data_IF_129842569222
#
_entry.id   IF_129842569222
#
_cell.length_a   1.000
_cell.length_b   1.000
_cell.length_c   1.000
_cell.angle_alpha   90.00
_cell.angle_beta   90.00
_cell.angle_gamma   90.00
#
_symmetry.space_group_name_H-M   'P 1'
#
loop_
_entity.id
_entity.type
_entity.pdbx_description
1 polymer ?
#
# COMPACT_ATOMS: atom_id res chain seq x y z
N UNK A 1 -11.66 -19.28 -20.33
CA UNK A 1 -10.68 -19.05 -19.14
C UNK A 1 -10.92 -17.91 -18.36
N UNK A 2 -11.50 -17.56 -17.02
CA UNK A 2 -11.69 -15.98 -16.52
C UNK A 2 -10.06 -15.66 -16.00
N UNK A 3 -9.26 -14.45 -16.93
CA UNK A 3 -8.20 -13.88 -16.29
C UNK A 3 -8.36 -13.42 -14.57
N UNK A 4 -7.60 -13.91 -13.99
CA UNK A 4 -7.42 -13.64 -12.44
C UNK A 4 -7.24 -12.08 -12.61
N UNK A 5 -7.58 -12.00 -11.64
CA UNK A 5 -7.74 -10.26 -11.31
C UNK A 5 -6.12 -10.04 -11.22
N UNK A 6 -5.12 -10.90 -10.67
CA UNK A 6 -3.81 -10.86 -10.42
C UNK A 6 -3.34 -10.68 -11.86
N UNK A 7 -3.65 -11.26 -12.76
CA UNK A 7 -3.08 -10.50 -14.36
C UNK A 7 -2.99 -9.44 -14.80
N UNK A 8 -4.06 -7.97 -14.27
CA UNK A 8 -4.80 -7.20 -14.46
C UNK A 8 -3.91 -6.34 -14.00
N UNK A 9 -3.07 -6.46 -13.15
CA UNK A 9 -2.72 -5.28 -11.95
C UNK A 9 -0.90 -5.14 -11.63
N UNK A 10 -0.32 -4.57 -11.87
CA UNK A 10 1.12 -4.84 -11.68
C UNK A 10 1.21 -4.55 -9.79
N UNK A 11 1.47 -5.47 -9.50
CA UNK A 11 2.13 -5.48 -7.54
C UNK A 11 3.13 -4.62 -7.56
N UNK A 12 3.64 -3.98 -7.38
CA UNK A 12 4.89 -3.49 -6.76
C UNK A 12 4.97 -3.10 -5.08
N UNK A 13 6.08 -3.89 -4.64
CA UNK A 13 6.84 -3.06 -3.41
C UNK A 13 7.28 -1.94 -3.22
N UNK A 14 6.93 -1.50 -2.61
CA UNK A 14 7.54 -0.08 -2.70
C UNK A 14 7.77 0.03 -0.93
N UNK A 15 8.94 1.03 -0.26
CA UNK A 15 8.70 1.66 0.79
C UNK A 15 8.79 3.16 1.12
N UNK A 16 7.61 3.78 2.04
CA UNK A 16 7.57 4.95 1.89
C UNK A 16 7.78 5.64 3.74
N UNK A 17 8.88 6.27 3.51
CA UNK A 17 8.86 6.83 4.61
C UNK A 17 7.71 8.21 4.82
N UNK A 18 7.07 7.33 6.38
CA UNK A 18 6.03 8.34 7.09
C UNK A 18 6.61 8.62 8.86
N UNK A 19 6.46 9.88 8.55
CA UNK A 19 6.38 10.56 9.97
C UNK A 19 5.64 9.84 11.03
N UNK A 20 5.57 9.43 11.48
CA UNK A 20 4.79 8.59 13.07
C UNK A 20 5.14 9.39 14.31
N UNK A 21 3.91 9.51 15.34
CA UNK A 21 4.40 10.02 16.83
C UNK A 21 4.21 8.65 17.80
N UNK A 22 5.09 8.38 18.13
CA UNK A 22 5.00 7.05 19.15
C UNK A 22 4.07 7.60 20.42
N UNK A 23 3.13 6.58 20.66
CA UNK A 23 2.22 7.09 22.16
C UNK A 23 2.60 6.88 23.32
N UNK A 24 3.56 6.23 23.22
CA UNK A 24 4.83 5.90 24.54
C UNK A 24 5.59 6.89 24.91
N UNK A 25 6.31 7.23 23.81
CA UNK A 25 7.40 8.35 23.69
C UNK A 25 7.22 9.75 23.50
N UNK A 26 6.00 9.94 22.68
CA UNK A 26 5.47 11.16 21.91
C UNK A 26 6.39 11.81 20.98
N UNK A 27 7.84 10.87 21.12
CA UNK A 27 8.58 11.21 19.88
C UNK A 27 7.90 11.18 18.42
N UNK A 28 8.07 11.78 17.31
CA UNK A 28 7.88 12.02 15.89
C UNK A 28 9.08 11.53 15.63
N UNK A 29 9.34 10.75 14.93
CA UNK A 29 10.38 10.17 14.05
C UNK A 29 9.63 9.55 12.61
N UNK A 30 10.63 9.62 11.72
CA UNK A 30 10.31 9.24 10.62
C UNK A 30 10.41 7.51 9.84
N UNK A 31 9.51 6.43 9.72
CA UNK A 31 9.37 5.50 9.91
C UNK A 31 9.22 4.77 8.30
N UNK A 32 10.08 4.07 7.61
CA UNK A 32 9.91 3.18 6.53
C UNK A 32 9.26 1.95 6.70
N UNK A 33 7.60 2.47 6.42
CA UNK A 33 6.79 1.28 5.64
C UNK A 33 6.50 0.68 4.41
N UNK A 34 6.40 -0.61 4.54
CA UNK A 34 6.59 -1.54 3.65
C UNK A 34 4.51 -0.65 2.61
N UNK A 35 4.78 -0.65 1.83
CA UNK A 35 3.60 -0.35 0.50
C UNK A 35 3.58 -1.32 -0.61
N UNK A 36 2.31 -1.54 -0.88
CA UNK A 36 2.20 -2.06 -1.78
C UNK A 36 1.26 -1.08 -2.80
N UNK A 37 1.79 -1.13 -3.78
CA UNK A 37 1.61 -0.11 -5.30
C UNK A 37 0.70 -1.35 -5.83
N UNK A 38 -0.99 -0.85 -6.51
CA UNK A 38 -1.37 -2.24 -7.27
C UNK A 38 -1.63 -1.03 -8.05
N UNK A 39 -0.54 -1.19 -9.22
CA UNK A 39 -0.80 -0.09 -10.49
C UNK A 39 -1.65 -0.89 -11.30
N UNK A 40 -2.81 -0.39 -12.66
CA UNK A 40 -3.13 -0.36 -13.35
C UNK A 40 -2.49 -0.92 -14.22
N UNK A 41 -2.27 -2.16 -15.05
CA UNK A 41 -1.16 -2.68 -16.28
C UNK A 41 -1.43 -1.85 -17.93
N UNK A 42 -1.13 -1.21 -18.39
CA UNK A 42 -0.79 -0.68 -19.66
C UNK A 42 -2.17 -0.98 -20.42
N UNK A 43 -1.46 -2.27 -20.70
CA UNK A 43 -2.56 -3.57 -21.77
C UNK A 43 -3.35 -4.67 -21.16
N UNK A 44 -4.32 -4.73 -21.54
CA UNK A 44 -5.06 -6.25 -20.99
C UNK A 44 -4.75 -7.16 -21.57
N UNK A 45 -4.14 -8.34 -21.54
CA UNK A 45 -4.01 -9.41 -22.19
C UNK A 45 -5.17 -9.77 -23.57
N UNK A 46 -4.72 -10.02 -24.61
CA UNK A 46 -5.35 -10.24 -25.70
C UNK A 46 -6.95 -11.09 -25.82
N UNK A 47 -6.72 -11.78 -24.63
CA UNK A 47 -7.69 -12.93 -24.08
C UNK A 47 -8.69 -12.14 -23.28
N UNK A 48 -8.68 -10.84 -22.77
CA UNK A 48 -9.30 -10.38 -21.99
C UNK A 48 -11.20 -9.72 -22.48
N UNK A 49 -12.31 -10.85 -21.89
CA UNK A 49 -13.29 -10.30 -21.88
C UNK A 49 -14.23 -8.83 -21.56
N UNK A 50 -15.51 -8.67 -21.93
CA UNK A 50 -15.97 -7.14 -22.15
C UNK A 50 -16.35 -7.15 -20.14
N UNK A 51 -16.36 -8.22 -19.57
CA UNK A 51 -16.20 -7.92 -18.12
C UNK A 51 -15.15 -7.69 -17.66
N UNK A 52 -13.85 -7.40 -18.00
CA UNK A 52 -12.47 -7.15 -17.19
C UNK A 52 -11.86 -6.10 -18.09
N UNK A 53 -12.68 -5.61 -19.37
CA UNK A 53 -12.59 -3.99 -20.14
C UNK A 53 -13.16 -3.74 -18.98
N UNK A 54 -14.96 -3.26 -18.28
CA UNK A 54 -15.05 -2.48 -17.77
C UNK A 54 -14.66 -2.29 -16.35
N UNK A 55 -14.13 -3.58 -15.72
CA UNK A 55 -13.69 -3.28 -14.47
C UNK A 55 -12.12 -2.97 -14.48
N UNK A 56 -11.35 -2.84 -15.57
CA UNK A 56 -10.36 -2.31 -15.94
C UNK A 56 -10.33 -0.82 -15.94
N UNK A 57 -11.22 0.13 -17.07
CA UNK A 57 -11.39 1.69 -16.83
C UNK A 57 -12.18 1.80 -15.82
N UNK A 58 -12.92 1.34 -15.02
CA UNK A 58 -13.20 1.57 -13.29
C UNK A 58 -11.70 1.21 -12.69
N UNK A 59 -10.91 0.52 -12.55
CA UNK A 59 -9.49 0.75 -11.92
C UNK A 59 -8.27 1.82 -11.72
N UNK A 60 -8.55 1.92 -10.65
CA UNK A 60 -7.86 3.37 -10.04
C UNK A 60 -6.37 2.72 -9.64
N UNK A 61 -5.11 3.25 -9.65
CA UNK A 61 -4.06 2.94 -8.84
C UNK A 61 -4.36 3.10 -7.25
N UNK A 62 -4.09 2.75 -6.73
CA UNK A 62 -3.74 2.08 -5.33
C UNK A 62 -2.77 1.73 -4.52
N UNK A 63 -2.26 2.00 -3.32
CA UNK A 63 -1.39 2.05 -2.76
C UNK A 63 -2.11 1.23 -1.28
N UNK A 64 -1.66 -0.38 -0.95
CA UNK A 64 -2.03 -0.92 0.69
C UNK A 64 -0.65 -0.89 0.99
N UNK A 65 -0.79 -0.46 2.49
CA UNK A 65 0.16 0.03 3.73
C UNK A 65 -0.51 -1.92 3.89
N UNK A 66 1.39 -2.09 4.27
CA UNK A 66 1.77 -3.93 4.62
C UNK A 66 2.11 -3.49 5.86
N UNK A 67 2.66 -2.65 6.40
CA UNK A 67 3.29 -2.55 7.62
C UNK A 67 2.36 -1.94 8.62
N UNK A 68 1.61 -2.96 9.65
CA UNK A 68 0.67 -2.18 10.55
C UNK A 68 1.24 -1.61 11.96
N UNK A 69 2.43 -1.95 12.45
CA UNK A 69 3.08 -1.69 13.03
C UNK A 69 4.54 -1.51 12.95
N UNK A 70 5.19 -0.63 13.89
CA UNK A 70 6.37 0.04 13.76
C UNK A 70 7.30 -0.15 15.07
N UNK A 71 8.19 -0.31 15.16
CA UNK A 71 9.26 -0.35 16.30
C UNK A 71 9.54 0.82 16.81
N UNK A 72 9.59 1.47 18.24
CA UNK A 72 10.19 2.91 18.35
C UNK A 72 11.68 3.01 17.82
N UNK A 73 12.45 3.58 17.14
CA UNK A 73 13.21 4.26 16.87
C UNK A 73 14.24 4.65 18.45
N UNK A 74 13.29 5.03 19.04
CA UNK A 74 14.00 5.26 20.52
C UNK A 74 14.58 4.57 21.04
N UNK A 75 15.83 4.22 21.48
CA UNK A 75 16.37 3.40 22.52
C UNK A 75 15.70 3.28 23.40
N UNK A 76 15.16 4.11 24.45
CA UNK A 76 15.15 4.46 25.53
C UNK A 76 13.25 3.81 25.55
N UNK A 77 12.53 3.46 24.44
CA UNK A 77 11.25 3.55 24.21
C UNK A 77 10.95 1.58 24.03
N UNK A 78 11.76 1.45 22.87
CA UNK A 78 11.36 0.49 22.05
C UNK A 78 10.22 -0.53 21.96
N UNK A 79 9.35 -0.19 22.40
CA UNK A 79 8.02 -0.40 21.64
C UNK A 79 7.48 -0.36 20.53
N UNK A 80 7.11 -1.50 20.28
CA UNK A 80 6.03 -1.55 19.30
C UNK A 80 4.81 -0.53 19.31
N UNK A 81 4.30 -0.10 17.98
CA UNK A 81 3.05 0.80 18.15
C UNK A 81 2.55 0.59 16.78
N UNK A 82 1.27 0.85 17.34
CA UNK A 82 0.49 0.38 15.68
C UNK A 82 0.64 1.82 14.68
N UNK A 83 0.87 1.71 13.52
CA UNK A 83 0.88 2.85 12.86
C UNK A 83 -0.59 3.93 12.42
N UNK A 84 -0.85 4.57 13.24
CA UNK A 84 -1.75 5.92 13.54
C UNK A 84 -1.48 7.21 12.70
N UNK A 85 -2.44 7.73 11.89
CA UNK A 85 -2.26 8.68 11.40
C UNK A 85 -1.93 8.40 9.83
N UNK A 86 -1.65 7.07 9.09
CA UNK A 86 -1.18 7.04 7.98
C UNK A 86 -2.63 5.62 7.66
N UNK A 87 -3.37 6.39 6.45
CA UNK A 87 -4.50 5.92 5.82
C UNK A 87 -3.73 4.21 5.18
N UNK A 88 -4.38 3.06 5.59
CA UNK A 88 -4.35 1.61 4.99
C UNK A 88 -4.27 1.32 3.66
N UNK A 89 -5.17 2.48 2.96
CA UNK A 89 -5.09 2.48 1.53
C UNK A 89 -4.94 4.39 1.47
N UNK A 90 -4.21 4.64 0.06
CA UNK A 90 -4.08 5.80 -0.87
C UNK A 90 -4.41 5.48 -2.31
N UNK A 91 -5.19 5.99 -2.33
CA UNK A 91 -5.27 6.09 -4.14
C UNK A 91 -4.51 7.10 -4.43
N UNK A 92 -4.20 6.68 -5.78
CA UNK A 92 -3.46 7.60 -6.71
C UNK A 92 -4.29 7.95 -8.07
N UNK A 93 -4.15 9.35 -7.91
CA UNK A 93 -5.61 9.74 -9.07
C UNK A 93 -4.50 9.40 -10.48
#
# INVERSE_FOLDING_TARGET
MALEERDLYDEREAKKPARLTCPHCRQTEDYELGWLMRTKKRQLPPRADERDRARFAKARNYMVRRDDQVMCKNIRCRKRFEVTGVQSVAFTE
#
